data_IF_308307324197
#
_entry.id   IF_308307324197
#
_cell.length_a   1.000
_cell.length_b   1.000
_cell.length_c   1.000
_cell.angle_alpha   90.00
_cell.angle_beta   90.00
_cell.angle_gamma   90.00
#
_symmetry.space_group_name_H-M   'P 1'
#
loop_
_entity.id
_entity.type
_entity.pdbx_description
1 polymer ?
#
# COMPACT_ATOMS: atom_id res chain seq x y z
N UNK A 1 -2.17 26.85 -12.81
CA UNK A 1 -2.56 25.56 -11.90
C UNK A 1 -1.77 25.07 -13.01
N UNK A 2 -0.61 25.15 -13.29
CA UNK A 2 0.76 24.56 -13.85
C UNK A 2 1.55 23.85 -12.77
N UNK A 3 1.66 24.05 -12.09
CA UNK A 3 2.69 23.64 -10.56
C UNK A 3 2.82 21.88 -9.98
N UNK A 4 1.79 20.84 -10.82
CA UNK A 4 1.62 19.48 -10.05
C UNK A 4 2.12 18.96 -11.11
N UNK A 5 1.55 19.15 -12.74
CA UNK A 5 1.96 18.25 -13.36
C UNK A 5 3.49 17.74 -13.72
N UNK A 6 3.97 18.88 -14.16
CA UNK A 6 5.46 18.95 -14.63
C UNK A 6 6.37 18.49 -13.11
N UNK A 7 6.26 18.13 -12.39
CA UNK A 7 6.34 17.49 -11.33
C UNK A 7 6.72 15.69 -11.27
N UNK A 8 5.44 15.31 -11.63
CA UNK A 8 5.99 14.04 -11.50
C UNK A 8 6.48 13.43 -12.86
N UNK A 9 6.40 13.89 -14.22
CA UNK A 9 7.05 13.50 -15.29
C UNK A 9 8.06 13.44 -15.08
N UNK A 10 9.19 14.59 -14.36
CA UNK A 10 10.32 15.11 -14.42
C UNK A 10 11.26 14.26 -13.10
N UNK A 11 10.61 13.98 -11.95
CA UNK A 11 11.24 13.22 -10.75
C UNK A 11 10.58 11.43 -10.74
N UNK A 12 9.45 11.10 -11.96
CA UNK A 12 8.84 9.90 -11.50
C UNK A 12 9.33 8.24 -10.72
N UNK A 13 10.80 8.72 -11.13
CA UNK A 13 11.35 7.75 -10.51
C UNK A 13 12.08 7.83 -8.98
N UNK A 14 12.51 8.74 -8.98
CA UNK A 14 12.78 9.06 -7.41
C UNK A 14 11.26 9.13 -7.06
N UNK A 15 10.10 9.60 -7.41
CA UNK A 15 8.64 9.55 -6.33
C UNK A 15 8.29 8.07 -6.26
N UNK A 16 8.93 6.89 -7.28
CA UNK A 16 8.58 5.35 -6.88
C UNK A 16 8.95 5.14 -6.12
N UNK A 17 10.30 5.31 -6.23
CA UNK A 17 11.17 4.63 -5.11
C UNK A 17 10.92 5.46 -3.53
N UNK A 18 10.28 6.45 -3.31
CA UNK A 18 10.26 7.45 -1.90
C UNK A 18 9.22 6.67 -1.18
N UNK A 19 8.27 6.10 -2.84
CA UNK A 19 6.97 5.72 -2.11
C UNK A 19 7.26 4.28 -1.92
N UNK A 20 8.44 3.35 -2.40
CA UNK A 20 8.34 1.97 -2.11
C UNK A 20 9.17 2.10 -0.91
N UNK A 21 9.98 2.76 -0.79
CA UNK A 21 10.97 2.96 1.09
C UNK A 21 9.73 3.16 1.66
N UNK A 22 8.80 4.18 2.00
CA UNK A 22 7.96 4.34 2.25
C UNK A 22 6.72 2.99 2.91
N UNK A 23 6.32 2.37 1.53
CA UNK A 23 5.52 0.67 1.92
C UNK A 23 6.56 0.04 2.87
N UNK A 24 7.77 -0.34 2.82
CA UNK A 24 8.94 -1.10 3.55
C UNK A 24 8.49 -0.73 4.96
N UNK A 25 8.81 0.68 5.25
CA UNK A 25 8.65 1.57 6.50
C UNK A 25 7.96 1.32 7.11
N UNK A 26 6.92 1.13 6.69
CA UNK A 26 5.09 1.45 7.01
C UNK A 26 5.21 0.02 7.84
N UNK A 27 5.90 -1.03 6.83
CA UNK A 27 5.55 -2.62 7.52
C UNK A 27 6.27 -3.00 8.34
N UNK A 28 7.59 -2.31 8.55
CA UNK A 28 8.52 -2.29 9.83
C UNK A 28 7.77 -2.03 10.83
N UNK A 29 7.62 -0.52 11.04
CA UNK A 29 6.42 -0.10 11.83
C UNK A 29 5.19 -0.59 12.49
N UNK A 30 4.48 -1.24 11.31
CA UNK A 30 3.24 -1.98 11.63
C UNK A 30 3.51 -2.94 12.83
N UNK A 31 4.86 -3.84 12.06
CA UNK A 31 5.40 -5.29 13.02
C UNK A 31 5.52 -5.04 13.91
N UNK A 32 6.22 -3.68 14.57
CA UNK A 32 6.76 -3.27 15.68
C UNK A 32 5.24 -3.37 16.76
N UNK A 33 4.41 -2.41 16.38
CA UNK A 33 3.40 -2.07 17.03
C UNK A 33 2.45 -3.36 17.28
N UNK A 34 2.35 -4.04 16.17
CA UNK A 34 1.75 -5.78 16.48
C UNK A 34 2.50 -6.13 17.52
N UNK A 35 3.62 -6.49 17.91
CA UNK A 35 4.26 -7.25 18.84
C UNK A 35 4.22 -6.34 20.37
N UNK A 36 4.03 -5.08 20.39
CA UNK A 36 3.44 -4.53 21.43
C UNK A 36 2.25 -4.39 21.88
N UNK A 37 1.17 -5.23 20.96
CA UNK A 37 -0.12 -5.54 21.49
C UNK A 37 -0.92 -4.37 20.51
N UNK A 38 -0.68 -3.40 19.66
CA UNK A 38 -1.47 -2.55 19.46
C UNK A 38 -1.47 -2.49 17.70
N UNK A 39 -2.83 -3.58 17.87
CA UNK A 39 -3.17 -4.38 16.51
C UNK A 39 -3.96 -3.10 15.83
N UNK A 40 -4.75 -2.23 16.02
CA UNK A 40 -5.31 -1.06 15.62
C UNK A 40 -4.61 0.20 14.66
N UNK A 41 -3.34 -0.16 15.69
CA UNK A 41 -2.14 1.05 15.45
C UNK A 41 -1.57 0.53 13.72
N UNK A 42 -1.45 -0.88 14.58
CA UNK A 42 -0.15 -1.54 13.13
C UNK A 42 -1.25 -1.88 12.02
N UNK A 43 -2.49 -1.90 11.93
CA UNK A 43 -3.73 -1.59 10.96
C UNK A 43 -3.65 -0.86 10.12
N UNK A 44 -3.70 0.73 10.62
CA UNK A 44 -3.59 1.70 10.26
C UNK A 44 -2.49 2.00 9.61
N UNK A 45 -1.41 1.30 9.89
CA UNK A 45 0.45 1.14 9.30
C UNK A 45 0.20 0.72 8.17
N UNK A 46 -0.21 -0.85 8.27
CA UNK A 46 -0.50 -1.81 7.12
C UNK A 46 -1.07 -0.97 5.93
N UNK A 47 -2.10 -0.53 6.58
CA UNK A 47 -3.16 0.40 5.34
C UNK A 47 -2.13 1.18 4.75
N UNK A 48 -1.55 2.38 5.28
CA UNK A 48 -0.53 3.25 4.99
C UNK A 48 0.15 2.83 3.90
N UNK A 49 0.71 1.99 4.29
CA UNK A 49 1.88 0.78 3.65
C UNK A 49 1.96 0.05 2.44
N UNK A 50 0.48 -0.31 2.63
CA UNK A 50 -0.58 -0.22 1.13
C UNK A 50 -0.75 0.73 0.16
N UNK A 51 -0.80 1.84 0.77
CA UNK A 51 -1.44 2.87 -0.11
C UNK A 51 -0.16 3.51 -0.92
N UNK A 52 0.86 3.50 -0.26
CA UNK A 52 1.95 4.05 -0.51
C UNK A 52 2.69 2.69 -2.13
N UNK A 53 2.34 1.35 -1.84
CA UNK A 53 2.67 0.84 -2.89
C UNK A 53 1.49 0.27 -4.01
N UNK A 54 0.26 0.71 -3.41
CA UNK A 54 -0.56 1.10 -4.87
C UNK A 54 0.24 2.32 -5.64
N UNK A 55 0.30 3.07 -4.76
CA UNK A 55 1.18 4.99 -5.35
C UNK A 55 2.15 4.41 -6.48
N UNK A 56 3.44 3.53 -6.00
CA UNK A 56 3.86 3.39 -6.48
C UNK A 56 3.59 2.53 -8.18
N UNK A 57 2.91 1.56 -8.19
CA UNK A 57 2.38 0.91 -8.83
C UNK A 57 1.67 1.56 -10.15
N UNK A 58 0.69 2.55 -9.49
CA UNK A 58 0.02 3.10 -10.42
C UNK A 58 1.14 4.12 -11.09
N UNK A 59 2.19 4.93 -10.33
CA UNK A 59 2.80 6.33 -11.11
C UNK A 59 3.99 5.48 -12.22
N UNK A 60 4.21 4.14 -11.72
CA UNK A 60 5.08 3.42 -12.35
C UNK A 60 4.37 3.15 -14.22
N UNK A 61 2.68 3.00 -13.71
CA UNK A 61 2.10 2.32 -14.94
C UNK A 61 1.39 3.96 -15.07
N UNK A 62 1.48 4.90 -15.13
CA UNK A 62 0.78 6.34 -15.16
C UNK A 62 0.22 6.47 -16.74
N UNK A 63 0.81 6.08 -18.24
CA UNK A 63 0.60 6.09 -19.44
C UNK A 63 0.07 5.21 -20.12
N UNK A 64 -0.52 4.19 -18.75
CA UNK A 64 -1.61 2.57 -19.27
C UNK A 64 -2.46 3.20 -18.11
N UNK A 65 -2.42 3.41 -16.78
CA UNK A 65 -3.37 3.90 -15.96
C UNK A 65 -4.78 4.37 -16.97
N UNK A 66 -4.77 5.64 -16.99
CA UNK A 66 -5.84 6.14 -17.70
C UNK A 66 -6.30 5.46 -19.17
N UNK A 67 -8.23 5.60 -19.02
CA UNK A 67 -8.25 5.25 -20.45
C UNK A 67 -8.89 6.59 -21.17
N UNK A 68 -9.18 7.47 -20.95
CA UNK A 68 -9.34 8.80 -21.30
C UNK A 68 -9.02 9.75 -20.76
N UNK A 69 -8.77 11.24 -21.57
CA UNK A 69 -8.22 11.85 -20.54
C UNK A 69 -8.80 13.05 -19.52
N UNK A 70 -9.82 12.55 -19.49
CA UNK A 70 -10.48 12.53 -18.19
C UNK A 70 -10.00 11.89 -17.08
N UNK A 71 -9.51 10.63 -17.19
CA UNK A 71 -9.06 9.62 -16.09
C UNK A 71 -7.56 10.81 -16.51
N UNK A 72 -6.90 10.19 -17.04
CA UNK A 72 -5.08 11.28 -17.35
C UNK A 72 -5.31 12.00 -16.46
N UNK A 73 -6.14 13.28 -16.30
CA UNK A 73 -5.87 14.28 -15.68
C UNK A 73 -6.08 14.30 -14.19
N UNK A 74 -6.95 13.07 -13.85
CA UNK A 74 -7.21 12.58 -12.67
C UNK A 74 -5.97 12.21 -11.92
N UNK A 75 -5.77 10.87 -12.80
CA UNK A 75 -4.15 10.50 -12.37
C UNK A 75 -3.22 11.33 -12.27
N UNK A 76 -2.76 12.35 -12.81
CA UNK A 76 -1.97 13.65 -12.60
C UNK A 76 -2.02 13.96 -11.56
N UNK A 77 -3.24 14.62 -11.04
CA UNK A 77 -3.23 15.64 -10.16
C UNK A 77 -3.92 14.98 -8.51
N UNK A 78 -4.34 13.57 -8.64
CA UNK A 78 -4.95 12.83 -7.53
C UNK A 78 -4.78 11.67 -7.52
N UNK A 79 -5.18 10.84 -8.78
CA UNK A 79 -4.71 9.29 -8.72
C UNK A 79 -3.68 8.65 -8.28
N UNK A 80 -2.38 9.31 -8.65
CA UNK A 80 -1.15 8.72 -8.51
C UNK A 80 -1.15 8.82 -6.44
N UNK A 81 -1.64 9.59 -6.02
CA UNK A 81 -1.60 9.44 -4.24
C UNK A 81 -2.42 8.24 -3.79
N UNK A 82 -2.33 7.13 -4.53
CA UNK A 82 -3.59 6.56 -4.32
C UNK A 82 -4.66 6.33 -3.22
N UNK A 83 -5.73 7.68 -3.55
CA UNK A 83 -6.54 8.12 -2.44
C UNK A 83 -7.52 7.26 -2.22
N UNK A 84 -8.15 6.78 -0.66
CA UNK A 84 -8.86 5.92 0.12
C UNK A 84 -9.74 6.15 -0.90
N UNK A 85 -10.82 7.00 -1.28
CA UNK A 85 -12.18 6.95 -1.68
C UNK A 85 -11.75 6.27 -3.46
N UNK A 86 -10.84 6.53 -4.04
CA UNK A 86 -10.22 6.12 -5.30
C UNK A 86 -9.91 4.56 -5.78
N UNK A 87 -9.24 4.12 -4.35
CA UNK A 87 -8.32 2.75 -4.47
C UNK A 87 -8.99 1.83 -4.98
N UNK A 88 -10.16 0.95 -4.83
CA UNK A 88 -10.23 0.05 -5.50
C UNK A 88 -10.93 0.21 -7.08
N UNK A 89 -11.02 1.48 -7.00
CA UNK A 89 -11.55 1.59 -8.67
C UNK A 89 -9.71 1.71 -9.03
N UNK A 90 -8.69 2.39 -8.97
CA UNK A 90 -7.34 2.18 -8.77
C UNK A 90 -6.85 0.76 -8.90
N UNK A 91 -6.89 -0.36 -8.07
CA UNK A 91 -6.93 -1.70 -7.96
C UNK A 91 -7.64 -2.29 -9.47
N UNK A 92 -8.96 -2.43 -9.63
CA UNK A 92 -9.41 -2.76 -10.44
C UNK A 92 -8.73 -2.46 -11.89
N UNK A 93 -8.26 -0.97 -11.94
CA UNK A 93 -7.44 -1.04 -13.11
C UNK A 93 -6.15 -1.17 -13.41
N UNK A 94 -5.45 -1.85 -12.18
CA UNK A 94 -4.16 -2.58 -11.97
C UNK A 94 -4.11 -3.51 -12.21
N UNK A 95 -5.32 -4.58 -11.90
CA UNK A 95 -5.74 -5.82 -12.37
C UNK A 95 -5.99 -6.11 -13.74
N UNK A 96 -6.54 -4.89 -14.52
CA UNK A 96 -6.77 -5.03 -15.95
C UNK A 96 -5.25 -5.29 -16.72
N UNK A 97 -4.50 -4.53 -16.03
CA UNK A 97 -3.09 -4.55 -16.34
C UNK A 97 -1.76 -5.78 -15.53
N UNK A 98 -2.76 -6.85 -14.90
CA UNK A 98 -2.21 -7.88 -14.71
C UNK A 98 -1.59 -7.85 -12.98
N UNK A 99 -2.04 -6.59 -12.26
CA UNK A 99 -1.52 -6.82 -10.84
C UNK A 99 -2.72 -7.29 -10.33
N UNK A 100 -2.47 -8.26 -9.42
CA UNK A 100 -3.70 -9.07 -8.44
C UNK A 100 -3.33 -8.17 -7.01
N UNK A 101 -4.29 -7.17 -7.39
CA UNK A 101 -3.93 -6.57 -5.97
C UNK A 101 -5.35 -5.88 -5.06
N UNK A 102 -6.94 -6.18 -6.02
CA UNK A 102 -7.95 -5.66 -6.09
C UNK A 102 -8.38 -6.56 -4.91
N UNK A 103 -8.24 -7.94 -4.35
CA UNK A 103 -8.47 -8.90 -3.25
C UNK A 103 -8.13 -8.20 -2.19
N UNK A 104 -6.42 -7.89 -2.05
CA UNK A 104 -5.70 -7.42 -0.97
C UNK A 104 -5.89 -5.40 -0.59
N UNK A 105 -6.44 -5.01 -1.75
CA UNK A 105 -6.45 -4.15 -1.09
C UNK A 105 -8.21 -4.07 -0.19
N UNK A 106 -9.08 -4.52 -0.88
CA UNK A 106 -10.36 -4.78 -0.04
C UNK A 106 -10.09 -5.14 1.19
N UNK A 107 -9.25 -6.10 1.45
CA UNK A 107 -8.90 -6.45 3.10
C UNK A 107 -7.96 -5.25 3.22
N UNK A 108 -7.35 -4.59 2.71
CA UNK A 108 -6.59 -3.21 3.53
C UNK A 108 -7.59 -2.07 4.00
N UNK A 109 -9.11 -1.92 2.98
CA UNK A 109 -9.68 -1.64 3.38
C UNK A 109 -10.93 -1.74 4.86
N UNK A 110 -10.56 -3.04 4.75
CA UNK A 110 -11.39 -3.56 6.15
C UNK A 110 -10.41 -3.36 7.22
N UNK A 111 -9.05 -3.33 7.05
CA UNK A 111 -8.34 -2.84 7.96
C UNK A 111 -8.48 -1.56 8.32
N UNK A 112 -8.51 -0.73 7.33
CA UNK A 112 -8.33 0.64 7.46
C UNK A 112 -9.66 1.33 8.67
N UNK A 113 -11.15 0.49 8.45
CA UNK A 113 -11.38 0.42 9.18
C UNK A 113 -11.71 0.03 10.76
N UNK A 114 -11.02 -0.86 11.15
CA UNK A 114 -10.92 -1.43 12.10
C UNK A 114 -9.93 -0.59 13.00
N UNK A 115 -8.45 0.15 12.49
CA UNK A 115 -7.91 0.80 12.94
C UNK A 115 -8.74 1.94 13.48
N UNK A 116 -9.91 2.83 13.06
CA UNK A 116 -10.97 3.47 13.85
C UNK A 116 -11.81 2.82 14.94
N UNK A 117 -12.49 1.93 14.24
CA UNK A 117 -13.57 1.09 15.02
C UNK A 117 -13.39 0.35 16.29
N UNK A 118 -12.18 -0.12 16.31
CA UNK A 118 -11.94 -1.50 16.92
C UNK A 118 -12.83 -2.73 16.94
N UNK A 119 -13.15 -3.34 17.56
CA UNK A 119 -14.39 -4.34 17.33
C UNK A 119 -15.63 -3.53 17.37
N UNK A 120 -15.60 -2.57 17.22
CA UNK A 120 -17.53 -2.04 17.43
C UNK A 120 -18.01 -2.74 16.54
N UNK A 121 -19.24 -3.63 17.05
CA UNK A 121 -19.93 -4.28 15.72
C UNK A 121 -21.02 -3.44 15.08
N UNK A 122 -20.91 -3.42 14.03
CA UNK A 122 -21.37 -2.60 13.03
C UNK A 122 -20.56 -1.49 12.53
N UNK A 123 -19.91 -1.33 13.23
CA UNK A 123 -18.43 -0.11 11.83
C UNK A 123 -17.31 -0.88 12.27
N UNK A 124 -17.13 -2.25 12.65
CA UNK A 124 -15.99 -3.34 11.76
C UNK A 124 -16.20 -4.20 11.14
N UNK A 125 -15.31 -4.45 10.42
CA UNK A 125 -15.83 -5.89 9.73
C UNK A 125 -15.04 -7.09 10.76
N UNK A 126 -14.08 -7.27 11.48
CA UNK A 126 -14.06 -8.10 12.85
C UNK A 126 -14.64 -8.17 14.20
N UNK A 127 -14.49 -9.33 14.18
CA UNK A 127 -15.83 -9.74 15.71
C UNK A 127 -14.71 -10.01 16.70
N UNK A 128 -13.29 -10.51 16.31
CA UNK A 128 -12.32 -10.90 17.00
C UNK A 128 -10.96 -10.09 16.56
N UNK A 129 -9.56 -9.44 17.55
CA UNK A 129 -8.35 -9.10 17.06
C UNK A 129 -7.86 -10.35 16.70
N UNK A 130 -7.73 -11.36 16.76
CA UNK A 130 -7.13 -12.21 16.42
C UNK A 130 -7.55 -12.10 14.58
N UNK A 131 -8.56 -11.99 14.53
CA UNK A 131 -9.43 -11.95 12.73
C UNK A 131 -8.41 -11.01 12.19
N UNK A 132 -8.34 -10.21 12.72
CA UNK A 132 -7.85 -8.13 12.48
C UNK A 132 -6.28 -8.42 12.65
N UNK A 133 -5.39 -9.65 13.76
CA UNK A 133 -4.31 -9.80 13.55
C UNK A 133 -3.66 -10.48 11.88
N UNK A 134 -4.85 -11.64 12.00
CA UNK A 134 -4.39 -12.26 10.64
C UNK A 134 -3.94 -11.69 9.58
N UNK A 135 -5.07 -10.47 8.94
CA UNK A 135 -5.48 -10.25 8.12
C UNK A 135 -3.74 -8.89 8.03
N UNK A 136 -3.73 -8.32 9.10
CA UNK A 136 -2.85 -7.64 8.94
C UNK A 136 -1.42 -8.09 8.49
N UNK A 137 -1.44 -9.69 9.07
CA UNK A 137 -0.09 -10.47 8.64
C UNK A 137 0.04 -10.61 7.39
N UNK A 138 -1.47 -11.07 6.85
CA UNK A 138 -1.50 -11.53 5.64
C UNK A 138 -1.31 -10.14 5.04
N UNK A 139 -1.60 -9.09 4.54
CA UNK A 139 -1.51 -8.21 3.97
C UNK A 139 -0.41 -7.90 3.80
N UNK A 140 0.66 -7.41 4.75
CA UNK A 140 1.96 -7.27 5.47
C UNK A 140 2.72 -8.60 4.67
N UNK A 141 2.49 -9.36 4.65
CA UNK A 141 3.44 -10.67 3.31
C UNK A 141 3.18 -10.64 2.32
N UNK A 142 2.16 -9.94 1.99
CA UNK A 142 1.42 -9.97 0.06
C UNK A 142 1.75 -8.74 -0.14
N UNK A 143 2.46 -7.98 0.78
CA UNK A 143 2.70 -6.14 0.06
C UNK A 143 4.38 -6.49 0.03
N UNK A 144 5.11 -6.91 0.61
CA UNK A 144 6.54 -7.70 0.72
C UNK A 144 6.62 -8.72 -0.77
N UNK A 145 5.64 -9.08 -0.70
CA UNK A 145 6.10 -9.56 -1.61
C UNK A 145 5.46 -9.46 -3.60
N UNK A 146 4.87 -8.75 -3.60
CA UNK A 146 4.43 -7.60 -4.75
C UNK A 146 5.45 -6.32 -4.54
N UNK A 147 5.60 -6.19 -3.62
CA UNK A 147 7.02 -5.24 -3.90
C UNK A 147 7.75 -5.86 -4.49
N UNK A 148 8.81 -7.27 -4.16
CA UNK A 148 10.13 -7.69 -5.07
C UNK A 148 9.20 -8.48 -6.44
N UNK A 149 8.61 -8.38 -6.65
CA UNK A 149 7.60 -9.17 -7.66
C UNK A 149 7.44 -8.21 -8.86
N UNK A 150 7.05 -6.83 -8.70
CA UNK A 150 6.68 -5.57 -9.68
C UNK A 150 7.72 -4.28 -9.47
N UNK A 151 8.52 -4.46 -8.56
CA UNK A 151 9.04 -3.34 -8.51
C UNK A 151 10.95 -3.21 -8.33
N UNK A 152 10.93 -4.17 -8.62
CA UNK A 152 12.25 -4.51 -9.03
C UNK A 152 13.27 -3.98 -9.49
N UNK A 153 12.55 -3.37 -10.76
CA UNK A 153 12.98 -2.25 -11.98
C UNK A 153 13.58 -1.43 -11.27
N UNK A 154 12.96 -0.90 -9.97
CA UNK A 154 13.83 0.26 -8.97
C UNK A 154 14.19 0.27 -7.84
N UNK A 155 15.04 -1.01 -8.13
CA UNK A 155 15.94 -1.44 -6.43
C UNK A 155 17.47 -1.03 -6.61
N UNK A 156 17.60 -0.41 -5.63
CA UNK A 156 18.58 -0.06 -5.30
C UNK A 156 19.23 -0.15 -3.68
N UNK A 157 20.48 0.17 -2.80
CA UNK A 157 20.97 -0.28 -1.53
C UNK A 157 20.00 -0.17 -0.65
N UNK A 158 18.78 1.38 -0.85
CA UNK A 158 18.35 1.82 0.29
C UNK A 158 16.76 0.68 0.64
N UNK A 159 16.20 0.82 -0.77
CA UNK A 159 15.01 -0.09 -0.75
C UNK A 159 15.58 -1.72 -0.55
N UNK A 160 17.07 -2.17 -0.95
CA UNK A 160 17.03 -3.45 -0.48
C UNK A 160 17.84 -3.65 1.13
N UNK A 161 18.14 -2.75 1.63
CA UNK A 161 18.12 -2.58 3.12
C UNK A 161 16.66 -2.95 4.13
N UNK A 162 15.72 -1.61 3.81
CA UNK A 162 14.53 -1.39 3.59
C UNK A 162 13.64 -2.81 3.90
N UNK A 163 13.56 -3.82 2.72
CA UNK A 163 13.11 -4.66 2.47
C UNK A 163 13.61 -5.77 3.33
N UNK A 164 14.64 -6.07 2.85
CA UNK A 164 15.33 -7.02 4.33
C UNK A 164 14.89 -6.84 5.52
N UNK A 165 15.31 -5.78 6.22
CA UNK A 165 14.57 -4.72 7.43
C UNK A 165 12.74 -5.46 7.85
N UNK A 166 12.17 -5.14 6.83
CA UNK A 166 10.98 -5.61 7.09
C UNK A 166 10.46 -7.46 6.50
N UNK A 167 11.12 -8.04 6.08
CA UNK A 167 11.48 -9.25 5.99
C UNK A 167 12.02 -9.93 6.74
N UNK A 168 13.09 -9.72 7.58
CA UNK A 168 13.09 -10.35 8.99
C UNK A 168 11.88 -10.03 10.18
N UNK A 169 11.68 -8.68 10.27
CA UNK A 169 10.52 -8.42 11.14
C UNK A 169 9.11 -8.54 11.11
N UNK A 170 8.97 -9.21 9.88
CA UNK A 170 7.52 -9.98 9.22
C UNK A 170 8.01 -11.36 9.47
N UNK A 171 9.18 -12.25 9.23
CA UNK A 171 9.47 -13.78 9.69
C UNK A 171 9.36 -13.78 11.02
N UNK A 172 9.94 -13.16 12.02
CA UNK A 172 9.78 -13.17 13.31
C UNK A 172 8.33 -12.89 14.04
N UNK A 173 7.33 -12.91 13.12
CA UNK A 173 6.52 -12.54 13.90
C UNK A 173 5.71 -14.18 14.20
N UNK A 174 5.47 -14.83 15.36
CA UNK A 174 4.74 -16.31 14.97
C UNK A 174 3.52 -16.58 14.37
N UNK A 175 3.31 -17.09 13.27
CA UNK A 175 1.89 -17.57 13.18
C UNK A 175 0.82 -17.54 13.86
#
# INVERSE_FOLDING_TARGET
MEGKISLIEGYREAYIKVRIIESLQGLQLAVRLLREGFSRNAASKVFMAWKAMISALVVANLEKMPRDDKEREWYMKTGFLAPTTGLKGISQRLEELGYKVLDLTSTALTLHRYSYNGLYRGASDYATREEAIRDIQHVARELLRLVKEHLSKYWDDEIEENYRTAEKLLNELKP
#
